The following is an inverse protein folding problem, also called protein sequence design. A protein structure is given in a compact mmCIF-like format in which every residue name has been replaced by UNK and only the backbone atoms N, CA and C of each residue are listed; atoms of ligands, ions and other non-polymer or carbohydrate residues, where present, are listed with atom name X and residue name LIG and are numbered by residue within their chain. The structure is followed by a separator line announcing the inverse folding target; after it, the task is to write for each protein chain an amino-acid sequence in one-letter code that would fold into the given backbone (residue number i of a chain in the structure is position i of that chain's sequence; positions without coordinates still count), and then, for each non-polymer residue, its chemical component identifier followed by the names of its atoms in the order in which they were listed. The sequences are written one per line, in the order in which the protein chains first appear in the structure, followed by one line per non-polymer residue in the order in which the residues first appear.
data_IF_355338391454
#
_entry.id   IF_355338391454
#
_cell.length_a   1.000
_cell.length_b   1.000
_cell.length_c   1.000
_cell.angle_alpha   90.00
_cell.angle_beta   90.00
_cell.angle_gamma   90.00
#
_symmetry.space_group_name_H-M   'P 1'
#
loop_
_entity.id
_entity.type
_entity.pdbx_description
1 polymer ?
#
# COMPACT_ATOMS: atom_id res chain seq x y z
N UNK A 1 28.10 -9.00 18.67
CA UNK A 1 27.90 -9.53 17.55
C UNK A 1 26.17 -10.37 17.14
N UNK A 2 25.46 -9.05 16.33
CA UNK A 2 24.08 -9.98 16.21
C UNK A 2 24.25 -10.69 15.22
N UNK A 3 23.72 -11.83 15.58
CA UNK A 3 23.43 -12.65 14.12
C UNK A 3 22.01 -12.50 13.19
N UNK A 4 22.57 -12.49 11.99
CA UNK A 4 21.41 -12.21 11.25
C UNK A 4 21.14 -13.64 10.87
N UNK A 5 19.78 -14.15 10.55
CA UNK A 5 19.36 -15.22 10.14
C UNK A 5 19.45 -15.23 9.11
N UNK A 6 19.44 -16.47 8.36
CA UNK A 6 19.63 -16.50 6.63
C UNK A 6 18.17 -16.27 5.82
N UNK A 7 18.32 -15.16 4.99
CA UNK A 7 17.65 -14.49 4.64
C UNK A 7 16.64 -15.07 3.53
N UNK A 8 16.72 -16.16 3.46
CA UNK A 8 15.57 -16.66 2.06
C UNK A 8 14.33 -16.58 2.46
N UNK A 9 13.70 -16.88 3.26
CA UNK A 9 12.08 -16.57 4.16
C UNK A 9 11.71 -14.68 4.11
N UNK A 10 13.39 -14.17 4.31
CA UNK A 10 13.68 -12.73 4.76
C UNK A 10 13.29 -11.89 3.63
N UNK A 11 13.44 -12.19 2.28
CA UNK A 11 13.51 -11.71 0.86
C UNK A 11 12.07 -11.35 0.63
N UNK A 12 11.13 -12.75 0.92
CA UNK A 12 9.39 -12.25 0.28
C UNK A 12 8.86 -11.46 1.49
N UNK A 13 9.25 -11.65 2.91
CA UNK A 13 8.56 -10.28 4.23
C UNK A 13 9.22 -9.25 3.69
N UNK A 14 10.36 -8.66 2.98
CA UNK A 14 11.14 -7.18 2.66
C UNK A 14 10.63 -6.99 1.58
N UNK A 15 9.96 -7.89 0.95
CA UNK A 15 8.96 -7.43 -0.13
C UNK A 15 7.84 -7.24 0.16
N UNK A 16 7.26 -7.97 0.54
CA UNK A 16 5.69 -7.52 1.58
C UNK A 16 5.38 -5.82 2.25
N UNK A 17 6.69 -5.88 2.79
CA UNK A 17 6.49 -4.93 3.82
C UNK A 17 7.21 -3.50 3.00
N UNK A 18 7.83 -3.76 2.12
CA UNK A 18 8.22 -2.68 1.45
C UNK A 18 6.99 -2.46 0.46
N UNK A 19 6.16 -3.40 0.00
CA UNK A 19 5.09 -3.01 -0.43
C UNK A 19 3.87 -2.10 0.30
N UNK A 20 3.57 -2.42 2.19
CA UNK A 20 3.31 -1.72 2.82
C UNK A 20 3.65 -0.52 2.93
N UNK A 21 4.81 0.01 3.10
CA UNK A 21 5.86 1.11 3.31
C UNK A 21 5.32 2.08 1.87
N UNK A 22 5.18 1.62 0.65
CA UNK A 22 4.56 2.47 -0.34
C UNK A 22 3.33 2.62 -0.11
N UNK A 23 2.33 1.88 0.33
CA UNK A 23 0.81 2.25 0.21
C UNK A 23 0.59 3.08 1.63
N UNK A 24 1.38 3.12 2.56
CA UNK A 24 1.53 3.50 3.72
C UNK A 24 1.51 5.33 3.31
N UNK A 25 3.05 5.52 2.59
CA UNK A 25 3.27 6.70 1.38
C UNK A 25 2.11 6.84 0.98
N UNK A 26 1.57 6.65 -0.42
CA UNK A 26 0.61 7.09 -1.01
C UNK A 26 -0.98 7.38 -0.46
N UNK A 27 -1.09 6.46 0.94
CA UNK A 27 -2.53 6.75 1.70
C UNK A 27 -2.20 8.51 2.79
N UNK A 28 -1.10 8.78 3.78
CA UNK A 28 -0.35 9.84 3.65
C UNK A 28 -0.63 11.42 2.72
N UNK A 29 -0.39 11.26 1.17
CA UNK A 29 -0.44 12.04 0.21
C UNK A 29 -1.62 12.36 0.34
N UNK A 30 -2.54 10.97 -0.08
CA UNK A 30 -4.05 11.18 0.15
C UNK A 30 -4.91 12.07 1.26
N UNK A 31 -3.94 11.23 2.13
CA UNK A 31 -4.66 12.22 3.34
C UNK A 31 -4.37 14.13 3.34
N UNK A 32 -3.01 14.58 3.38
CA UNK A 32 -2.61 15.33 3.01
C UNK A 32 -3.71 16.06 2.03
N UNK A 33 -3.36 15.68 0.59
CA UNK A 33 -4.58 16.30 0.04
C UNK A 33 -6.07 17.12 0.13
N UNK A 34 -6.76 15.66 1.20
CA UNK A 34 -7.84 15.85 1.48
C UNK A 34 -7.92 17.15 2.42
N UNK A 35 -6.94 16.89 3.37
CA UNK A 35 -6.28 18.34 4.31
C UNK A 35 -6.40 19.71 3.54
N UNK A 36 -5.69 19.99 2.88
CA UNK A 36 -5.33 20.82 2.18
C UNK A 36 -6.40 21.46 1.20
N UNK A 37 -7.62 20.22 0.76
CA UNK A 37 -9.33 20.77 0.55
C UNK A 37 -10.02 20.84 1.47
N UNK A 38 -10.14 21.10 2.56
CA UNK A 38 -10.49 21.30 3.84
C UNK A 38 -11.35 19.68 4.56
N UNK A 39 -10.73 18.96 4.06
CA UNK A 39 -11.43 18.05 4.77
C UNK A 39 -11.06 17.56 5.64
N UNK A 40 -11.13 16.89 6.85
CA UNK A 40 -10.64 16.54 8.24
C UNK A 40 -10.07 15.00 7.96
N UNK A 41 -10.80 14.52 7.36
CA UNK A 41 -10.23 12.92 7.11
C UNK A 41 -10.42 12.77 5.55
N UNK A 42 -9.45 11.65 5.05
CA UNK A 42 -10.00 11.23 3.93
C UNK A 42 -11.58 10.23 4.36
N UNK A 43 -12.04 10.26 3.16
CA UNK A 43 -13.17 9.72 3.13
C UNK A 43 -12.71 8.12 2.67
N UNK A 44 -13.52 7.40 3.07
CA UNK A 44 -13.78 5.78 2.61
C UNK A 44 -13.21 5.20 1.32
N UNK A 45 -14.41 6.49 0.31
CA UNK A 45 -14.30 5.76 -1.28
C UNK A 45 -13.27 6.06 -1.70
N UNK A 46 -12.09 7.32 -1.13
CA UNK A 46 -10.54 7.78 -1.68
C UNK A 46 -9.93 6.62 -0.96
N UNK A 47 -10.18 6.06 0.04
CA UNK A 47 -9.53 4.87 0.62
C UNK A 47 -9.04 3.65 -0.13
N UNK A 48 -10.43 3.67 0.09
CA UNK A 48 -10.88 1.87 -1.24
C UNK A 48 -10.13 2.27 -2.74
N UNK A 49 -10.05 3.41 -2.78
CA UNK A 49 -9.45 3.75 -4.85
C UNK A 49 -8.15 3.84 -4.42
N UNK A 50 -7.44 4.29 -3.23
CA UNK A 50 -6.38 4.17 -3.29
C UNK A 50 -5.50 2.69 -2.97
N UNK A 51 -6.60 1.93 -1.86
CA UNK A 51 -6.47 0.45 -1.97
C UNK A 51 -6.02 -0.51 -2.81
N UNK A 52 -7.29 -0.51 -3.92
CA UNK A 52 -7.42 -0.88 -5.61
C UNK A 52 -5.81 -0.14 -6.11
N UNK A 53 -5.49 0.56 -6.23
CA UNK A 53 -4.56 1.24 -6.97
C UNK A 53 -3.30 0.07 -6.41
N UNK A 54 -3.53 -0.25 -5.12
CA UNK A 54 -1.97 -0.83 -5.06
C UNK A 54 -1.89 -1.93 -4.85
N UNK A 55 -3.54 -2.87 -5.07
CA UNK A 55 -3.59 -4.01 -5.35
C UNK A 55 -3.87 -4.54 -6.68
N UNK A 56 -3.82 -3.34 -7.83
CA UNK A 56 -3.91 -3.87 -9.06
C UNK A 56 -2.82 -3.91 -9.59
N UNK A 57 -1.61 -4.76 -9.01
CA UNK A 57 -0.37 -5.17 -9.86
C UNK A 57 -0.64 -4.90 -11.37
N UNK A 58 0.01 -4.50 -12.35
CA UNK A 58 0.00 -4.49 -14.06
C UNK A 58 0.13 -6.13 -13.69
N UNK A 59 0.49 -6.77 -13.17
CA UNK A 59 0.46 -8.60 -13.29
C UNK A 59 -0.57 -9.01 -13.03
N UNK A 60 -1.66 -8.53 -12.19
CA UNK A 60 -2.55 -9.09 -11.63
C UNK A 60 -3.88 -9.04 -12.40
N UNK A 61 -3.73 -9.85 -13.24
CA UNK A 61 -5.28 -10.34 -14.31
C UNK A 61 -6.60 -10.35 -13.79
N UNK A 62 -7.09 -8.98 -13.38
CA UNK A 62 -8.29 -8.25 -12.86
C UNK A 62 -9.65 -9.55 -13.27
N UNK A 63 -9.89 -10.31 -12.24
CA UNK A 63 -10.74 -11.26 -11.80
C UNK A 63 -11.88 -11.10 -12.56
N UNK A 64 -12.31 -11.53 -13.08
CA UNK A 64 -13.72 -10.73 -14.06
C UNK A 64 -14.55 -11.64 -13.35
N UNK A 65 -15.32 -10.37 -12.41
CA UNK A 65 -16.43 -10.37 -11.66
C UNK A 65 -17.71 -11.05 -12.46
N UNK A 66 -17.96 -12.24 -11.96
CA UNK A 66 -18.91 -13.48 -12.93
C UNK A 66 -19.55 -13.65 -11.60
#
# INVERSE_FOLDING_TARGET
MVRVPSRKGSLVQDHVALAEIELCGELMIAASAAEAAGEERLSVARIDEVLRRATADPDDPALPLS
#
